data_IF_189259117456
#
_entry.id   IF_189259117456
#
_cell.length_a   1.000
_cell.length_b   1.000
_cell.length_c   1.000
_cell.angle_alpha   90.00
_cell.angle_beta   90.00
_cell.angle_gamma   90.00
#
_symmetry.space_group_name_H-M   'P 1'
#
loop_
_entity.id
_entity.type
_entity.pdbx_description
1 polymer ?
#
# COMPACT_ATOMS: atom_id res chain seq x y z
N UNK A 1 -14.69 23.16 -9.40
CA UNK A 1 -13.48 22.32 -9.92
C UNK A 1 -13.55 20.93 -9.06
N UNK A 2 -12.61 19.77 -8.76
CA UNK A 2 -13.00 18.67 -9.15
C UNK A 2 -11.11 18.25 -7.62
N UNK A 3 -11.53 17.20 -6.97
CA UNK A 3 -9.96 17.06 -6.05
C UNK A 3 -10.49 15.53 -5.95
N UNK A 4 -9.63 14.79 -6.17
CA UNK A 4 -9.77 13.49 -5.97
C UNK A 4 -8.72 13.09 -4.56
N UNK A 5 -9.24 12.75 -3.70
CA UNK A 5 -8.38 12.26 -2.68
C UNK A 5 -7.73 10.75 -2.78
N UNK A 6 -6.28 10.42 -2.45
CA UNK A 6 -5.85 9.36 -3.04
C UNK A 6 -5.26 8.57 -1.42
N UNK A 7 -5.65 7.36 -0.75
CA UNK A 7 -6.68 6.50 -1.15
C UNK A 7 -7.98 7.08 -0.56
N UNK A 8 -8.01 7.86 0.33
CA UNK A 8 -9.20 8.47 1.32
C UNK A 8 -8.69 9.59 1.43
N UNK A 9 -9.91 10.65 1.85
CA UNK A 9 -9.95 11.98 2.53
C UNK A 9 -9.61 11.77 3.73
N UNK A 10 -8.87 13.15 4.22
CA UNK A 10 -8.35 13.22 5.61
C UNK A 10 -8.58 14.35 5.66
N UNK A 11 -9.77 14.40 7.17
CA UNK A 11 -9.98 15.54 7.99
C UNK A 11 -9.18 16.29 7.92
N UNK A 12 -8.31 16.44 8.16
CA UNK A 12 -7.11 17.86 8.62
C UNK A 12 -7.35 18.45 6.83
N UNK A 13 -7.08 17.85 5.53
CA UNK A 13 -7.23 18.44 4.46
C UNK A 13 -8.14 18.95 4.19
N UNK A 14 -9.47 18.45 4.42
CA UNK A 14 -10.72 18.90 4.46
C UNK A 14 -10.98 20.54 5.45
N UNK A 15 -10.64 20.46 6.85
CA UNK A 15 -10.58 21.30 7.58
C UNK A 15 -9.61 22.99 6.85
N UNK A 16 -8.07 22.69 6.28
CA UNK A 16 -7.99 23.33 5.10
C UNK A 16 -8.33 24.17 4.17
N UNK A 17 -8.98 23.49 3.89
CA UNK A 17 -9.84 23.80 2.41
C UNK A 17 -11.15 24.61 2.98
N UNK A 18 -12.19 24.29 4.75
CA UNK A 18 -12.88 25.37 4.88
C UNK A 18 -12.07 26.45 5.48
N UNK A 19 -10.93 26.07 5.90
CA UNK A 19 -10.40 27.46 6.73
C UNK A 19 -9.72 28.68 5.36
N UNK A 20 -9.35 28.31 4.32
CA UNK A 20 -9.03 28.91 3.57
C UNK A 20 -10.32 29.30 2.42
N UNK A 21 -11.42 29.08 2.90
CA UNK A 21 -12.33 29.24 2.46
C UNK A 21 -13.28 28.83 0.91
N UNK A 22 -12.42 27.84 0.17
CA UNK A 22 -12.28 27.36 -1.14
C UNK A 22 -13.55 25.53 -0.62
N UNK A 23 -13.42 25.23 0.51
CA UNK A 23 -14.12 23.83 0.38
C UNK A 23 -15.78 23.72 -0.65
N UNK A 24 -16.88 24.81 -0.19
CA UNK A 24 -17.68 24.92 -1.47
C UNK A 24 -17.62 25.49 -2.84
N UNK A 25 -16.57 25.09 -3.07
CA UNK A 25 -16.37 26.02 -4.71
C UNK A 25 -15.40 24.49 -5.00
N UNK A 26 -15.19 22.94 -4.47
CA UNK A 26 -14.86 21.90 -5.45
C UNK A 26 -15.43 20.91 -4.87
N UNK A 27 -15.57 19.88 -5.47
CA UNK A 27 -15.96 18.74 -5.66
C UNK A 27 -15.32 17.88 -5.20
N UNK A 28 -15.24 17.48 -3.97
CA UNK A 28 -14.44 16.16 -3.19
C UNK A 28 -14.60 14.91 -3.21
N UNK A 29 -13.78 14.04 -3.96
CA UNK A 29 -13.86 12.74 -4.16
C UNK A 29 -13.25 11.87 -3.80
N UNK A 30 -13.05 10.70 -3.44
CA UNK A 30 -12.13 9.69 -3.29
C UNK A 30 -11.86 8.63 -4.52
N UNK A 31 -10.48 8.37 -4.19
CA UNK A 31 -10.07 7.11 -5.21
C UNK A 31 -9.64 6.37 -4.21
N UNK A 32 -10.74 4.99 -4.16
CA UNK A 32 -9.19 3.89 -3.53
C UNK A 32 -8.76 3.08 -3.76
N UNK A 33 -7.36 3.61 -4.37
CA UNK A 33 -6.34 3.22 -5.19
C UNK A 33 -5.62 2.87 -3.58
N UNK A 34 -5.72 1.37 -2.85
CA UNK A 34 -4.75 0.93 -2.01
C UNK A 34 -3.85 0.24 -2.56
N UNK A 35 -3.88 -1.16 -2.96
CA UNK A 35 -2.67 -1.84 -3.86
C UNK A 35 -2.84 -1.76 -5.22
N UNK A 36 -1.53 -1.34 -5.76
CA UNK A 36 -1.69 -1.14 -7.14
C UNK A 36 -0.57 -2.34 -8.08
N UNK A 37 -1.07 -3.43 -8.96
CA UNK A 37 -0.66 -4.36 -9.31
C UNK A 37 0.84 -3.51 -10.19
N UNK A 38 1.82 -4.17 -9.65
CA UNK A 38 3.16 -3.80 -10.38
C UNK A 38 3.92 -5.14 -10.98
N UNK A 39 2.86 -6.17 -10.90
CA UNK A 39 3.57 -7.59 -11.68
C UNK A 39 1.74 -8.38 -11.35
N UNK A 40 2.14 -9.22 -11.57
CA UNK A 40 0.92 -10.58 -11.78
C UNK A 40 1.07 -11.19 -10.01
N UNK A 41 1.96 -11.15 -9.30
CA UNK A 41 2.40 -11.45 -8.11
C UNK A 41 2.81 -10.47 -7.21
N UNK A 42 3.05 -9.07 -7.68
CA UNK A 42 3.29 -8.00 -6.74
C UNK A 42 2.25 -7.23 -6.79
N UNK A 43 2.01 -6.97 -5.55
CA UNK A 43 1.05 -5.47 -5.32
C UNK A 43 1.92 -4.92 -4.28
N UNK A 44 1.40 -3.50 -4.58
CA UNK A 44 2.49 -2.27 -3.53
C UNK A 44 1.60 -1.06 -3.44
N UNK A 45 1.72 -0.66 -2.40
CA UNK A 45 0.99 0.62 -1.92
C UNK A 45 1.60 1.96 -2.29
N UNK A 46 2.73 1.61 -3.34
CA UNK A 46 4.11 2.50 -4.11
C UNK A 46 3.50 4.20 -3.04
N UNK A 47 3.79 3.87 -1.91
CA UNK A 47 4.30 4.99 -0.65
C UNK A 47 5.09 4.86 0.03
N UNK A 48 6.54 6.03 0.12
CA UNK A 48 7.37 5.82 1.06
C UNK A 48 6.89 6.26 2.58
N UNK A 49 6.76 4.90 3.11
CA UNK A 49 6.15 4.86 4.46
C UNK A 49 7.06 4.23 5.71
N UNK A 50 8.73 4.26 5.79
CA UNK A 50 9.48 3.78 6.25
C UNK A 50 9.95 4.74 7.33
N UNK A 51 10.15 5.55 6.91
CA UNK A 51 10.46 7.24 7.80
C UNK A 51 9.10 7.62 8.32
N UNK A 52 8.06 7.63 8.12
CA UNK A 52 6.85 8.06 8.72
C UNK A 52 6.69 7.20 9.70
N UNK A 53 6.75 5.74 9.54
CA UNK A 53 6.01 4.72 10.70
C UNK A 53 6.81 4.39 11.67
N UNK A 54 8.37 4.49 11.10
CA UNK A 54 9.59 3.73 12.20
C UNK A 54 10.25 5.53 12.83
N UNK A 55 10.00 6.43 12.03
CA UNK A 55 11.18 7.91 13.41
C UNK A 55 10.22 8.81 13.23
N UNK A 56 8.57 9.13 12.65
CA UNK A 56 7.53 9.76 12.72
C UNK A 56 6.62 9.68 13.82
N UNK A 57 6.79 7.98 14.29
CA UNK A 57 5.11 7.21 14.81
C UNK A 57 4.09 7.24 13.77
N UNK A 58 3.71 7.82 12.63
CA UNK A 58 2.81 8.31 11.84
C UNK A 58 2.29 6.90 11.26
N UNK A 59 1.13 6.27 12.04
CA UNK A 59 0.50 4.84 11.24
C UNK A 59 -0.57 4.58 10.83
N UNK A 60 -0.79 5.74 9.61
CA UNK A 60 -1.64 6.09 8.53
C UNK A 60 -1.50 4.66 7.73
N UNK A 61 -0.21 4.62 7.09
CA UNK A 61 0.23 3.40 6.47
C UNK A 61 -0.68 1.91 6.65
N UNK A 62 -0.47 1.37 8.07
CA UNK A 62 -0.91 0.04 8.60
C UNK A 62 -2.49 -0.02 7.99
N UNK A 63 -3.12 1.80 8.38
CA UNK A 63 -4.57 1.61 7.85
C UNK A 63 -4.62 1.32 6.30
N UNK A 64 -3.71 1.95 5.19
CA UNK A 64 -3.79 1.63 4.34
C UNK A 64 -3.55 0.35 3.62
N UNK A 65 -2.66 -0.60 4.14
CA UNK A 65 -2.05 -2.01 4.93
C UNK A 65 -4.01 -3.09 4.59
N UNK A 66 -3.92 -2.08 5.64
CA UNK A 66 -5.35 -3.21 6.35
C UNK A 66 -6.49 -3.16 5.05
N UNK A 67 -7.16 -1.64 5.22
CA UNK A 67 -7.87 -1.55 3.73
C UNK A 67 -8.11 -2.09 2.70
N UNK A 68 -6.60 -2.45 1.75
CA UNK A 68 -6.04 -2.72 0.88
C UNK A 68 -6.04 -4.30 0.91
N UNK A 69 -5.75 -5.28 2.23
CA UNK A 69 -6.55 -6.69 2.45
C UNK A 69 -7.77 -6.37 2.63
N UNK A 70 -8.58 -6.25 3.45
CA UNK A 70 -10.33 -6.02 3.14
C UNK A 70 -10.43 -5.77 1.86
N UNK A 71 -9.97 -5.26 0.58
CA UNK A 71 -10.49 -5.05 -0.54
C UNK A 71 -9.73 -6.16 -1.45
N UNK A 72 -8.66 -6.88 -0.88
CA UNK A 72 -8.79 -8.32 -1.78
C UNK A 72 -9.68 -9.07 -1.20
N UNK A 73 -9.59 -9.22 0.26
CA UNK A 73 -10.52 -9.88 0.79
C UNK A 73 -12.24 -10.01 -0.11
N UNK A 74 -12.24 -8.50 -0.36
CA UNK A 74 -13.59 -8.30 -1.42
C UNK A 74 -13.74 -8.68 -2.73
N UNK A 75 -12.76 -9.00 -3.32
CA UNK A 75 -12.38 -9.77 -4.30
C UNK A 75 -12.23 -11.45 -4.51
N UNK A 76 -11.66 -12.01 -3.64
CA UNK A 76 -11.07 -13.19 -4.11
C UNK A 76 -11.96 -14.12 -2.75
N UNK A 77 -12.74 -13.41 -1.91
CA UNK A 77 -13.36 -14.25 -0.97
C UNK A 77 -12.43 -14.02 0.48
N UNK A 78 -12.18 -14.55 1.61
CA UNK A 78 -12.27 -14.02 3.11
C UNK A 78 -11.27 -14.92 3.05
N UNK A 79 -9.85 -14.45 3.66
CA UNK A 79 -8.27 -15.12 4.02
C UNK A 79 -8.74 -15.44 5.28
N UNK A 80 -8.81 -17.25 5.46
CA UNK A 80 -9.29 -17.85 6.42
C UNK A 80 -7.61 -18.10 7.85
N UNK A 81 -6.83 -17.87 7.04
CA UNK A 81 -5.34 -17.53 8.28
C UNK A 81 -4.68 -16.80 7.91
N UNK A 82 -4.59 -15.68 8.99
CA UNK A 82 -3.67 -14.69 8.88
C UNK A 82 -2.67 -14.80 10.13
N UNK A 83 -1.42 -14.93 9.79
CA UNK A 83 -0.83 -14.83 10.81
C UNK A 83 0.56 -13.47 10.80
N UNK A 84 1.48 -13.28 12.12
CA UNK A 84 1.77 -11.79 12.14
C UNK A 84 3.22 -12.16 12.46
N UNK A 85 4.57 -11.50 12.12
CA UNK A 85 5.68 -11.14 12.93
C UNK A 85 5.75 -9.58 12.85
N UNK A 86 6.09 -9.11 14.30
CA UNK A 86 6.57 -7.88 14.61
C UNK A 86 5.39 -6.80 15.10
N UNK A 87 5.53 -5.87 15.41
CA UNK A 87 4.46 -4.95 16.38
C UNK A 87 3.73 -4.05 15.51
N UNK A 88 3.75 -3.97 14.02
CA UNK A 88 2.86 -3.28 13.65
C UNK A 88 2.12 -4.43 12.43
N UNK A 89 2.45 -5.34 12.63
CA UNK A 89 1.96 -6.84 11.81
C UNK A 89 0.49 -6.82 12.74
N UNK A 90 0.44 -7.09 14.53
CA UNK A 90 -0.33 -6.94 14.76
C UNK A 90 -1.23 -6.37 15.16
N UNK A 91 -0.83 -4.92 15.10
CA UNK A 91 -1.50 -3.58 14.92
C UNK A 91 -2.66 -3.96 13.54
N UNK A 92 -2.14 -3.96 12.30
CA UNK A 92 -2.85 -4.74 11.18
C UNK A 92 -3.95 -5.38 11.71
N UNK A 93 -3.28 -6.47 12.05
CA UNK A 93 -4.29 -7.78 12.73
C UNK A 93 -5.49 -7.33 13.11
N UNK A 94 -5.27 -6.51 14.22
CA UNK A 94 -6.46 -5.89 15.26
C UNK A 94 -7.25 -5.08 13.98
N UNK A 95 -6.70 -4.10 13.16
CA UNK A 95 -7.61 -3.46 12.36
C UNK A 95 -8.61 -3.71 11.38
N UNK A 96 -7.83 -5.47 11.18
CA UNK A 96 -8.72 -6.57 9.84
C UNK A 96 -9.93 -6.90 10.90
N UNK A 97 -9.50 -7.00 12.32
CA UNK A 97 -10.50 -7.87 12.73
C UNK A 97 -11.77 -6.82 13.30
N UNK A 98 -11.52 -5.90 13.27
CA UNK A 98 -12.51 -4.30 13.78
C UNK A 98 -13.25 -4.12 12.41
N UNK A 99 -12.41 -4.12 11.34
CA UNK A 99 -12.99 -4.01 9.76
C UNK A 99 -14.16 -4.92 9.42
N UNK A 100 -13.36 -6.31 10.02
CA UNK A 100 -14.32 -7.52 9.34
C UNK A 100 -15.77 -7.70 10.76
N UNK A 101 -15.86 -7.49 11.31
CA UNK A 101 -16.77 -7.05 12.52
C UNK A 101 -17.47 -5.99 12.60
N UNK A 102 -17.02 -4.66 11.61
CA UNK A 102 -18.71 -4.17 11.05
C UNK A 102 -18.85 -4.26 10.09
N UNK A 103 -18.40 -4.91 8.91
CA UNK A 103 -19.07 -5.32 7.93
C UNK A 103 -19.92 -6.29 8.43
N UNK A 104 -19.70 -7.68 9.18
CA UNK A 104 -20.32 -8.29 9.66
C UNK A 104 -22.28 -7.72 10.31
N UNK A 105 -21.35 -6.58 11.17
CA UNK A 105 -22.90 -5.61 12.00
C UNK A 105 -24.33 -5.25 10.39
N UNK A 106 -23.22 -4.88 9.41
CA UNK A 106 -23.86 -4.30 8.95
C UNK A 106 -24.80 -5.23 7.90
N UNK A 107 -24.33 -6.62 7.61
CA UNK A 107 -24.60 -7.90 7.08
C UNK A 107 -23.60 -8.07 5.62
N UNK A 108 -22.84 -7.28 5.15
CA UNK A 108 -22.38 -7.08 3.88
C UNK A 108 -20.87 -7.85 4.52
N UNK A 109 -20.81 -8.92 5.08
CA UNK A 109 -19.71 -10.07 4.59
C UNK A 109 -20.62 -11.26 3.68
N UNK A 110 -19.57 -11.59 2.90
CA UNK A 110 -19.99 -12.70 2.19
C UNK A 110 -19.78 -14.00 3.36
N UNK A 111 -20.67 -14.53 3.74
CA UNK A 111 -21.46 -15.92 4.40
C UNK A 111 -19.76 -16.71 4.24
N UNK A 112 -19.65 -17.23 5.63
CA UNK A 112 -18.47 -18.20 5.46
C UNK A 112 -18.72 -18.87 4.70
N UNK A 113 -19.48 -19.68 3.81
CA UNK A 113 -19.11 -20.56 3.16
C UNK A 113 -18.42 -20.50 1.42
N UNK A 114 -18.17 -18.96 1.36
CA UNK A 114 -16.75 -18.94 0.13
C UNK A 114 -16.03 -19.04 0.86
N UNK A 115 -15.16 -20.31 0.43
CA UNK A 115 -13.85 -20.28 0.71
C UNK A 115 -13.05 -19.10 -0.50
N UNK A 116 -12.61 -18.61 -0.26
CA UNK A 116 -11.51 -17.29 -0.76
C UNK A 116 -10.30 -18.36 -1.38
N UNK A 117 -10.12 -17.31 -2.39
CA UNK A 117 -8.81 -18.10 -2.99
C UNK A 117 -7.79 -18.06 -2.65
N UNK A 118 -7.43 -17.03 -1.61
CA UNK A 118 -6.29 -16.80 -0.73
C UNK A 118 -5.92 -17.51 0.26
N UNK A 119 -5.43 -18.73 0.35
CA UNK A 119 -5.17 -19.60 1.51
C UNK A 119 -4.60 -19.18 2.84
N UNK A 120 -3.79 -18.12 2.26
CA UNK A 120 -2.93 -17.66 3.93
C UNK A 120 -2.53 -16.53 3.69
N UNK A 121 -2.57 -15.56 4.48
CA UNK A 121 -1.87 -13.90 4.75
C UNK A 121 -0.66 -14.20 5.66
N UNK A 122 0.34 -13.66 5.52
CA UNK A 122 1.13 -13.79 6.10
C UNK A 122 2.13 -12.13 6.57
N UNK A 123 1.86 -11.48 7.59
CA UNK A 123 2.55 -10.41 7.52
C UNK A 123 3.42 -10.16 8.67
N UNK A 124 4.54 -9.39 7.81
CA UNK A 124 6.15 -9.54 8.46
C UNK A 124 6.22 -7.62 8.52
N UNK A 125 6.81 -7.47 9.82
CA UNK A 125 7.55 -5.80 9.73
C UNK A 125 9.22 -5.86 9.43
N UNK A 126 9.38 -4.90 8.40
CA UNK A 126 10.39 -4.48 7.52
C UNK A 126 11.68 -4.65 9.07
N UNK A 127 10.99 -4.08 10.64
CA UNK A 127 12.14 -4.01 11.33
C UNK A 127 12.65 -4.99 12.61
N UNK A 128 11.59 -6.39 11.71
CA UNK A 128 11.93 -8.00 12.08
C UNK A 128 13.66 -8.18 11.59
N UNK A 129 13.60 -7.32 10.16
CA UNK A 129 14.61 -7.81 9.94
C UNK A 129 15.62 -6.94 8.99
N UNK A 130 16.47 -5.76 9.63
CA UNK A 130 16.71 -4.95 8.92
C UNK A 130 17.94 -5.10 8.23
N UNK A 131 18.68 -6.38 8.52
CA UNK A 131 19.81 -6.69 7.88
C UNK A 131 19.96 -6.52 6.27
N UNK A 132 18.94 -7.86 5.68
CA UNK A 132 18.52 -7.87 4.48
C UNK A 132 18.47 -6.90 3.27
N UNK A 133 18.14 -5.46 3.90
CA UNK A 133 17.87 -4.37 3.28
C UNK A 133 19.36 -3.69 3.25
N UNK A 134 19.73 -3.85 4.28
CA UNK A 134 21.93 -2.69 4.01
C UNK A 134 22.74 -3.81 3.65
N UNK A 135 22.33 -5.36 2.87
CA UNK A 135 23.26 -6.04 2.16
C UNK A 135 23.03 -5.55 0.56
N UNK A 136 24.19 -5.66 0.20
CA UNK A 136 24.03 -5.21 -1.85
C UNK A 136 23.04 -6.25 -2.09
N UNK A 137 22.56 -5.71 -2.73
CA UNK A 137 21.23 -7.21 -4.11
C UNK A 137 22.13 -7.70 -5.05
N UNK A 138 22.31 -9.03 -5.19
CA UNK A 138 22.91 -9.51 -5.88
C UNK A 138 22.23 -10.17 -7.53
N UNK A 139 21.12 -10.20 -7.20
CA UNK A 139 20.05 -10.24 -8.30
C UNK A 139 20.27 -9.33 -9.31
N UNK A 140 20.19 -9.51 -10.38
CA UNK A 140 20.29 -8.88 -11.89
C UNK A 140 19.00 -7.63 -11.43
N UNK A 141 17.93 -7.29 -11.14
CA UNK A 141 17.10 -6.64 -10.62
C UNK A 141 17.29 -6.02 -9.67
N UNK A 142 17.89 -6.29 -8.42
CA UNK A 142 18.29 -5.85 -7.30
C UNK A 142 20.12 -4.88 -7.54
N UNK A 143 20.51 -5.74 -8.69
CA UNK A 143 21.74 -4.45 -9.32
C UNK A 143 21.48 -3.18 -9.76
N UNK A 144 20.28 -3.43 -11.05
CA UNK A 144 19.72 -2.70 -11.18
C UNK A 144 19.31 -1.62 -10.67
N UNK A 145 18.32 -2.03 -9.14
CA UNK A 145 17.51 -1.24 -8.29
C UNK A 145 18.62 -0.30 -7.59
N UNK A 146 19.82 -0.89 -7.62
CA UNK A 146 21.08 -0.12 -6.32
C UNK A 146 21.90 0.82 -7.18
N UNK A 147 22.23 0.51 -8.27
CA UNK A 147 22.88 1.55 -9.68
C UNK A 147 21.78 2.57 -9.97
N UNK A 148 21.14 2.20 -10.72
CA UNK A 148 20.10 3.47 -11.03
C UNK A 148 19.26 3.69 -10.82
N UNK A 149 18.25 2.87 -9.47
CA UNK A 149 17.05 3.15 -9.27
C UNK A 149 15.70 2.52 -10.29
N UNK A 150 14.75 1.55 -9.43
CA UNK A 150 13.48 1.28 -10.43
C UNK A 150 12.36 2.08 -9.67
N UNK A 151 12.15 2.55 -10.32
CA UNK A 151 10.69 3.65 -9.77
C UNK A 151 9.69 3.30 -10.85
N UNK A 152 8.28 2.92 -10.05
CA UNK A 152 7.31 2.01 -11.15
C UNK A 152 6.91 1.26 -11.98
N UNK A 153 8.21 0.34 -12.06
CA UNK A 153 9.05 -0.64 -12.77
C UNK A 153 9.71 -0.32 -14.42
N UNK A 154 10.14 0.89 -14.03
CA UNK A 154 10.89 1.35 -14.87
C UNK A 154 12.14 2.01 -14.21
N UNK A 155 13.18 2.19 -15.28
CA UNK A 155 14.38 2.29 -14.76
C UNK A 155 15.01 3.49 -16.03
N UNK A 156 15.53 4.37 -15.32
CA UNK A 156 16.20 6.21 -16.26
C UNK A 156 17.69 5.31 -16.38
N UNK A 157 17.90 5.16 -18.25
CA UNK A 157 19.14 4.88 -18.38
C UNK A 157 20.05 5.89 -19.23
N UNK A 158 21.17 6.06 -19.63
CA UNK A 158 21.50 6.92 -20.41
C UNK A 158 21.56 6.48 -21.70
N UNK A 159 21.79 7.18 -22.83
CA UNK A 159 21.55 6.64 -24.09
C UNK A 159 22.58 5.94 -24.56
N UNK A 160 24.01 5.98 -24.13
CA UNK A 160 25.07 5.14 -24.53
C UNK A 160 24.85 3.93 -24.22
N UNK A 161 24.12 3.69 -23.27
CA UNK A 161 23.92 2.48 -22.62
C UNK A 161 23.09 1.83 -23.28
N UNK A 162 22.20 2.39 -24.21
CA UNK A 162 21.24 1.73 -24.55
C UNK A 162 21.55 1.41 -26.29
N UNK A 163 23.07 1.85 -26.59
CA UNK A 163 23.11 1.91 -27.69
C UNK A 163 22.96 3.36 -28.61
N UNK A 164 22.11 3.81 -28.42
CA UNK A 164 21.41 5.03 -28.84
C UNK A 164 22.90 5.87 -29.24
N UNK A 165 23.04 5.90 -30.63
CA UNK A 165 24.44 6.62 -31.21
C UNK A 165 24.02 8.30 -30.57
N UNK A 166 24.62 8.99 -30.43
CA UNK A 166 24.21 10.40 -30.04
C UNK A 166 24.05 10.71 -32.00
N UNK A 167 22.49 11.32 -32.03
CA UNK A 167 22.51 11.89 -33.26
C UNK A 167 23.06 13.34 -33.09
N UNK A 168 23.87 13.19 -34.31
CA UNK A 168 24.76 13.96 -34.94
C UNK A 168 24.24 15.54 -35.86
#
# INVERSE_FOLDING_TARGET
YHIFFVPRRSMVCERVLQEEGVYGLVTVREFGAQLIPLEDDVLSLEQPCFKELFLDDDRTVLYSVAAGVMKLQAMFGLIPIVRGKGERAQQVLSMLQQMRRGLEAEGQLPGREQRGEIGTLLLIDRDVDLVSPMCTELTYEGLLHSIFGIAHGYVDLAPEILGAAATT
#
